data_IF_283934767018
#
_entry.id   IF_283934767018
#
_cell.length_a   1.000
_cell.length_b   1.000
_cell.length_c   1.000
_cell.angle_alpha   90.00
_cell.angle_beta   90.00
_cell.angle_gamma   90.00
#
_symmetry.space_group_name_H-M   'P 1'
#
loop_
_entity.id
_entity.type
_entity.pdbx_description
1 polymer ?
#
# COMPACT_ATOMS: atom_id res chain seq x y z
N UNK A 1 22.80 5.19 24.75
CA UNK A 1 22.18 4.84 22.91
C UNK A 1 21.06 3.73 23.22
N UNK A 2 19.39 4.39 22.95
CA UNK A 2 18.67 3.28 22.87
C UNK A 2 18.52 2.92 21.81
N UNK A 3 17.94 1.73 21.33
CA UNK A 3 17.78 1.00 20.19
C UNK A 3 16.68 0.46 20.10
N UNK A 4 15.93 1.42 19.78
CA UNK A 4 14.62 1.75 19.06
C UNK A 4 14.28 0.60 18.56
N UNK A 5 14.17 -0.71 18.15
CA UNK A 5 13.83 -1.35 17.41
C UNK A 5 12.32 -1.47 16.38
N UNK A 6 12.41 -0.70 16.04
CA UNK A 6 11.18 -0.19 15.40
C UNK A 6 11.05 -1.41 14.39
N UNK A 7 9.60 -1.86 14.43
CA UNK A 7 9.20 -2.73 13.83
C UNK A 7 8.80 -2.10 12.47
N UNK A 8 8.65 -1.27 11.65
CA UNK A 8 8.87 -0.29 10.49
C UNK A 8 9.72 -0.43 9.38
N UNK A 9 11.05 -1.00 9.78
CA UNK A 9 11.25 -1.05 8.31
C UNK A 9 11.81 -2.34 8.35
N UNK A 10 11.32 -3.15 8.85
CA UNK A 10 11.37 -4.77 8.71
C UNK A 10 9.84 -5.08 7.73
N UNK A 11 8.86 -4.09 8.41
CA UNK A 11 7.06 -4.36 7.84
C UNK A 11 7.36 -3.83 6.53
N UNK A 12 7.82 -2.98 5.93
CA UNK A 12 7.91 -2.07 4.68
C UNK A 12 8.68 -2.95 3.83
N UNK A 13 9.80 -3.64 4.26
CA UNK A 13 10.52 -4.37 3.53
C UNK A 13 9.85 -5.95 2.84
N UNK A 14 9.41 -6.42 4.10
CA UNK A 14 8.42 -7.94 3.96
C UNK A 14 6.79 -7.07 3.10
N UNK A 15 6.29 -5.95 2.90
CA UNK A 15 5.40 -5.90 2.16
C UNK A 15 6.39 -5.37 1.03
N UNK A 16 7.31 -4.50 0.79
CA UNK A 16 8.08 -4.38 -0.80
C UNK A 16 8.09 -6.00 -1.64
N UNK A 17 9.06 -6.59 -0.84
CA UNK A 17 9.06 -8.05 -1.71
C UNK A 17 7.61 -8.64 -1.91
N UNK A 18 7.12 -8.96 -1.05
CA UNK A 18 5.52 -9.28 -1.25
C UNK A 18 5.20 -8.63 -2.56
N UNK A 19 4.66 -7.38 -2.60
CA UNK A 19 4.61 -6.72 -3.84
C UNK A 19 5.43 -7.39 -5.34
N UNK A 20 6.53 -7.58 -5.41
CA UNK A 20 7.97 -7.49 -6.12
C UNK A 20 7.00 -9.58 -6.59
N UNK A 21 6.51 -9.92 -5.70
CA UNK A 21 5.93 -11.62 -5.74
C UNK A 21 4.97 -11.41 -6.55
N UNK A 22 3.94 -10.55 -6.39
CA UNK A 22 2.64 -10.37 -6.66
C UNK A 22 1.99 -8.92 -7.03
N UNK A 23 2.77 -8.54 -8.01
CA UNK A 23 2.61 -6.67 -8.29
C UNK A 23 1.09 -6.74 -8.38
N UNK A 24 0.09 -7.52 -8.44
CA UNK A 24 -1.03 -7.82 -9.12
C UNK A 24 -2.36 -6.90 -7.75
N UNK A 25 -1.67 -7.29 -6.51
CA UNK A 25 -1.79 -7.07 -5.11
C UNK A 25 -2.65 -5.51 -5.48
N UNK A 26 -1.39 -4.60 -5.69
CA UNK A 26 -1.13 -3.24 -5.85
C UNK A 26 -2.32 -2.88 -6.95
N UNK A 27 -2.02 -3.42 -8.06
CA UNK A 27 -2.73 -2.77 -8.87
C UNK A 27 -4.38 -3.10 -8.56
N UNK A 28 -5.26 -3.72 -8.09
CA UNK A 28 -6.03 -4.01 -7.51
C UNK A 28 -6.67 -2.82 -6.44
N UNK A 29 -5.67 -2.42 -5.43
CA UNK A 29 -5.66 -1.57 -4.50
C UNK A 29 -5.87 0.11 -4.64
N UNK A 30 -4.85 0.09 -6.12
CA UNK A 30 -5.17 1.13 -6.87
C UNK A 30 -5.68 1.76 -7.29
N UNK A 31 -6.81 0.67 -8.59
CA UNK A 31 -7.53 0.29 -8.91
C UNK A 31 -9.32 0.93 -8.33
N UNK A 32 -9.73 0.27 -7.01
CA UNK A 32 -10.30 0.57 -6.45
C UNK A 32 -10.25 2.23 -5.44
N UNK A 33 -8.96 2.24 -5.25
CA UNK A 33 -9.00 3.85 -4.43
C UNK A 33 -9.33 4.69 -5.98
N UNK A 34 -8.85 4.72 -7.15
CA UNK A 34 -9.38 5.42 -8.20
C UNK A 34 -10.53 5.76 -8.54
N UNK A 35 -11.37 4.17 -8.46
CA UNK A 35 -12.81 4.42 -8.62
C UNK A 35 -13.57 4.82 -7.95
N UNK A 36 -13.09 5.01 -6.87
CA UNK A 36 -14.25 5.53 -5.33
C UNK A 36 -13.82 7.08 -5.42
N UNK A 37 -12.16 7.46 -5.25
CA UNK A 37 -12.29 9.20 -5.45
C UNK A 37 -13.08 9.74 -7.10
N UNK A 38 -12.77 9.14 -8.07
CA UNK A 38 -13.28 9.65 -9.49
C UNK A 38 -14.61 9.60 -9.35
N UNK A 39 -15.56 8.55 -8.59
CA UNK A 39 -16.99 8.42 -8.11
C UNK A 39 -17.17 9.48 -6.75
N UNK A 40 -16.83 9.78 -5.99
CA UNK A 40 -16.87 10.51 -4.58
C UNK A 40 -16.52 11.96 -5.25
N UNK A 41 -16.16 12.41 -5.94
CA UNK A 41 -15.42 13.21 -6.95
C UNK A 41 -16.88 14.12 -8.20
N UNK A 42 -17.23 13.03 -8.59
CA UNK A 42 -18.67 13.49 -9.46
C UNK A 42 -20.17 13.64 -8.84
N UNK A 43 -20.20 13.34 -7.46
CA UNK A 43 -21.03 13.05 -6.76
C UNK A 43 -21.41 14.02 -6.09
N UNK A 44 -19.99 15.33 -6.20
CA UNK A 44 -20.04 16.35 -5.53
C UNK A 44 -20.61 17.86 -6.65
#
# INVERSE_FOLDING_TARGET
>A
MQIAISPQPVVSLIAGILIFIFPKLLNYIVAIYLIVIGVLGLIR
#
